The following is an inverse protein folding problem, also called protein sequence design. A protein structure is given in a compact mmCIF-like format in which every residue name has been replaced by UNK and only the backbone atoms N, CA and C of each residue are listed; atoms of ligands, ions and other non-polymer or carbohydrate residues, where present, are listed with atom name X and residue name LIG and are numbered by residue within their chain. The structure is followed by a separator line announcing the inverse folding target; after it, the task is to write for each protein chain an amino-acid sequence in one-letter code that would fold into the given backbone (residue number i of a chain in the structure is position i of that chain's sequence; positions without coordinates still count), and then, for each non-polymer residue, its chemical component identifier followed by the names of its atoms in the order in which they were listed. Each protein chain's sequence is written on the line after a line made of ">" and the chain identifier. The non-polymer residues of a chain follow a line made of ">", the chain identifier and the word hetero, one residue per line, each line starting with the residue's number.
data_IF_002003470301
#
_entry.id   IF_002003470301
#
_cell.length_a   1.000
_cell.length_b   1.000
_cell.length_c   1.000
_cell.angle_alpha   90.00
_cell.angle_beta   90.00
_cell.angle_gamma   90.00
#
_symmetry.space_group_name_H-M   'P 1'
#
loop_
_entity.id
_entity.type
_entity.pdbx_description
1 polymer ?
#
# COMPACT_ATOMS: atom_id res chain seq x y z
N UNK A 1 60.81 30.87 74.25
CA UNK A 1 60.93 32.30 74.39
C UNK A 1 59.43 32.73 73.90
N UNK A 2 59.37 33.81 74.35
CA UNK A 2 58.11 35.05 73.89
C UNK A 2 57.41 34.42 72.58
N UNK A 3 56.48 34.58 71.73
CA UNK A 3 55.00 35.30 72.84
C UNK A 3 53.19 35.14 72.01
N UNK A 4 52.58 34.74 72.54
CA UNK A 4 51.29 36.03 72.53
C UNK A 4 49.91 35.75 71.37
N UNK A 5 48.98 34.90 71.36
CA UNK A 5 47.62 35.80 72.03
C UNK A 5 47.28 36.64 70.67
N UNK A 6 46.30 37.18 70.39
CA UNK A 6 44.44 36.41 70.61
C UNK A 6 44.02 35.63 69.25
N UNK A 7 42.74 35.36 69.15
CA UNK A 7 41.68 34.62 70.05
C UNK A 7 40.70 35.60 69.56
N UNK A 8 39.26 35.19 69.06
CA UNK A 8 38.29 35.49 69.15
C UNK A 8 37.38 33.92 68.52
N UNK A 9 36.30 33.94 69.46
CA UNK A 9 34.98 32.70 69.03
C UNK A 9 33.90 33.93 69.42
N UNK A 10 32.61 33.03 69.52
CA UNK A 10 32.25 31.80 69.01
C UNK A 10 31.53 31.91 68.01
N UNK A 11 29.99 31.07 67.55
CA UNK A 11 29.24 30.21 68.25
C UNK A 11 28.57 29.09 66.95
N UNK A 12 28.47 27.88 67.08
CA UNK A 12 27.27 27.15 67.52
C UNK A 12 25.81 27.11 66.34
N UNK A 13 24.95 25.93 66.53
CA UNK A 13 23.66 25.69 65.72
C UNK A 13 24.11 25.59 64.09
N UNK A 14 23.69 24.85 63.59
CA UNK A 14 22.36 23.46 63.21
C UNK A 14 22.49 22.55 62.02
N UNK A 15 22.97 21.38 62.03
CA UNK A 15 21.59 20.27 62.19
C UNK A 15 21.15 19.90 61.59
N UNK A 16 20.83 18.90 60.84
CA UNK A 16 20.02 17.67 59.98
C UNK A 16 20.93 17.57 58.17
N UNK A 17 20.48 16.05 58.16
CA UNK A 17 20.69 15.49 56.74
C UNK A 17 20.36 15.98 55.44
N UNK A 18 21.19 15.20 54.51
CA UNK A 18 21.00 14.07 54.02
C UNK A 18 21.76 13.53 53.16
N UNK A 19 22.35 12.59 52.61
CA UNK A 19 22.86 12.66 50.93
C UNK A 19 22.06 11.47 50.48
N UNK A 20 20.97 12.09 49.75
CA UNK A 20 19.91 11.08 49.07
C UNK A 20 19.37 11.79 47.76
N UNK A 21 20.59 12.67 47.06
CA UNK A 21 20.31 13.17 45.63
C UNK A 21 20.99 12.01 44.41
N UNK A 22 22.11 11.47 44.89
CA UNK A 22 22.22 10.70 43.83
C UNK A 22 22.35 9.12 43.62
N UNK A 23 20.74 8.68 43.93
CA UNK A 23 20.45 7.36 44.03
C UNK A 23 19.28 7.62 42.93
N UNK A 24 18.66 8.67 42.30
CA UNK A 24 17.50 8.82 41.50
C UNK A 24 17.66 8.59 40.42
N UNK A 25 19.01 8.88 39.61
CA UNK A 25 19.08 8.86 38.10
C UNK A 25 19.16 7.57 37.28
N UNK A 26 19.61 6.71 37.55
CA UNK A 26 19.75 5.47 37.37
C UNK A 26 19.11 4.19 36.75
N UNK A 27 17.62 4.31 37.37
CA UNK A 27 16.81 3.32 37.25
C UNK A 27 15.85 3.43 36.36
N UNK A 28 15.86 4.66 35.50
CA UNK A 28 15.05 5.37 34.66
C UNK A 28 15.64 4.22 33.26
N UNK A 29 17.02 3.80 33.00
CA UNK A 29 17.20 3.73 31.92
C UNK A 29 16.78 1.91 31.75
N UNK A 30 16.70 1.50 33.10
CA UNK A 30 15.97 -0.05 32.98
C UNK A 30 14.75 -0.50 32.59
N UNK A 31 13.78 0.59 32.31
CA UNK A 31 12.60 0.33 32.07
C UNK A 31 12.29 0.48 30.79
N UNK A 32 13.08 1.21 29.53
CA UNK A 32 12.71 1.69 28.78
C UNK A 32 12.82 0.20 27.19
N UNK A 33 13.65 -0.42 28.44
CA UNK A 33 13.96 -1.85 27.55
C UNK A 33 12.90 -2.96 27.82
N UNK A 34 11.55 -2.55 27.20
CA UNK A 34 10.43 -3.28 27.32
C UNK A 34 11.06 -4.53 26.03
N UNK A 35 11.14 -5.78 26.46
CA UNK A 35 11.67 -6.34 25.29
C UNK A 35 10.27 -6.55 23.88
N UNK A 36 10.81 -6.32 23.23
CA UNK A 36 10.33 -5.66 21.82
C UNK A 36 9.61 -7.26 21.33
N UNK A 37 8.21 -7.41 21.71
CA UNK A 37 7.59 -8.83 21.49
C UNK A 37 8.00 -8.56 20.17
N UNK A 38 8.59 -9.89 19.55
CA UNK A 38 8.96 -10.69 18.35
C UNK A 38 7.57 -11.18 18.43
N UNK A 39 6.46 -10.92 17.84
CA UNK A 39 5.07 -11.77 17.40
C UNK A 39 5.74 -12.67 16.36
N UNK A 40 5.90 -13.59 16.98
CA UNK A 40 6.72 -14.99 16.19
C UNK A 40 5.67 -14.93 14.96
N UNK A 41 6.62 -15.65 13.78
CA UNK A 41 6.02 -15.27 12.60
C UNK A 41 4.97 -16.23 12.73
N UNK A 42 3.65 -16.25 12.74
CA UNK A 42 2.87 -17.07 12.64
C UNK A 42 2.74 -17.32 11.47
N UNK A 43 2.99 -19.11 11.36
CA UNK A 43 3.18 -20.12 10.08
C UNK A 43 1.48 -19.76 9.07
N UNK A 44 1.25 -18.87 8.52
CA UNK A 44 0.24 -18.32 7.75
C UNK A 44 0.34 -19.34 6.42
N UNK A 45 -0.54 -20.11 6.47
CA UNK A 45 -0.34 -21.30 4.55
C UNK A 45 -0.37 -20.48 3.83
N UNK A 46 0.34 -21.02 2.68
CA UNK A 46 0.09 -20.37 1.31
C UNK A 46 -1.42 -20.16 0.81
N UNK A 47 -2.15 -21.08 0.97
CA UNK A 47 -3.58 -20.62 0.94
C UNK A 47 -4.30 -20.18 1.81
N UNK A 48 -4.27 -19.86 3.17
CA UNK A 48 -4.80 -18.71 4.10
C UNK A 48 -4.02 -17.16 3.68
N UNK A 49 -2.76 -17.11 3.13
CA UNK A 49 -2.32 -15.67 2.03
C UNK A 49 -3.26 -15.89 1.09
N UNK A 50 -3.50 -16.91 0.19
CA UNK A 50 -4.45 -16.76 -1.11
C UNK A 50 -5.90 -16.51 -0.76
N UNK A 51 -5.92 -16.91 0.49
CA UNK A 51 -7.48 -16.59 0.78
C UNK A 51 -7.79 -15.26 0.89
N UNK A 52 -6.68 -14.40 1.95
CA UNK A 52 -6.57 -13.51 2.42
C UNK A 52 -6.36 -12.12 1.45
N UNK A 53 -5.65 -12.41 0.06
CA UNK A 53 -5.33 -11.84 -1.43
C UNK A 53 -6.59 -11.49 -2.08
N UNK A 54 -7.50 -12.88 -2.02
CA UNK A 54 -8.47 -12.45 -2.81
C UNK A 54 -9.87 -11.76 -1.74
N UNK A 55 -9.89 -11.99 -0.87
CA UNK A 55 -10.61 -11.04 -0.12
C UNK A 55 -10.70 -10.14 -0.15
N UNK A 56 -9.55 -9.63 0.25
CA UNK A 56 -9.06 -7.98 -0.21
C UNK A 56 -9.24 -7.30 -1.51
N UNK A 57 -8.56 -8.03 -2.06
CA UNK A 57 -8.91 -7.98 -3.66
C UNK A 57 -10.76 -6.76 -3.84
N UNK A 58 -11.54 -8.23 -3.44
CA UNK A 58 -13.09 -8.10 -4.04
C UNK A 58 -13.68 -7.11 -2.68
N UNK A 59 -13.04 -6.87 -1.81
CA UNK A 59 -13.51 -5.54 -1.04
C UNK A 59 -12.71 -4.22 -1.44
N UNK A 60 -11.89 -4.34 -2.17
CA UNK A 60 -11.47 -2.97 -2.81
C UNK A 60 -9.82 -2.45 -1.57
N UNK A 61 -9.51 -3.65 -0.60
CA UNK A 61 -9.00 -2.89 0.49
C UNK A 61 -7.56 -3.38 -0.37
N UNK A 62 -7.08 -2.32 -1.33
CA UNK A 62 -6.13 -2.49 -2.48
C UNK A 62 -4.65 -2.60 -1.80
N UNK A 63 -4.45 -2.16 -0.90
CA UNK A 63 -2.63 -2.17 -0.64
C UNK A 63 -2.86 -3.42 0.81
N UNK A 64 -4.01 -4.37 1.16
CA UNK A 64 -3.39 -5.34 1.58
C UNK A 64 -3.54 -6.63 0.44
N UNK A 65 -4.54 -6.08 -0.52
CA UNK A 65 -4.31 -7.26 -1.97
C UNK A 65 -3.24 -7.11 -2.46
N UNK A 66 -2.49 -6.44 -2.64
CA UNK A 66 -1.12 -5.72 -3.29
C UNK A 66 -0.03 -6.30 -2.66
N UNK A 67 0.21 -6.47 -0.93
CA UNK A 67 1.49 -6.97 -0.19
C UNK A 67 0.67 -8.05 -0.33
N UNK A 68 -0.16 -9.11 0.15
CA UNK A 68 -0.60 -10.73 -0.19
C UNK A 68 -0.66 -11.21 -1.49
N UNK A 69 -0.29 -10.71 -2.35
CA UNK A 69 -0.11 -11.11 -3.96
C UNK A 69 1.08 -11.02 -4.15
N UNK A 70 1.90 -10.10 -3.63
CA UNK A 70 3.32 -9.80 -3.69
C UNK A 70 3.77 -10.96 -2.80
N UNK A 71 3.50 -11.33 -1.76
CA UNK A 71 4.32 -12.24 -0.87
C UNK A 71 3.44 -13.80 -1.93
N UNK A 72 2.93 -13.61 -2.46
CA UNK A 72 2.33 -15.11 -3.06
C UNK A 72 3.22 -15.08 -4.19
N UNK A 73 3.25 -14.09 -5.15
CA UNK A 73 4.48 -14.01 -6.32
C UNK A 73 5.97 -14.66 -6.24
N UNK A 74 6.25 -14.03 -4.69
CA UNK A 74 7.95 -14.62 -4.38
C UNK A 74 7.52 -15.89 -4.01
N UNK A 75 6.90 -16.64 -4.01
CA UNK A 75 6.53 -18.40 -3.68
C UNK A 75 6.54 -18.94 -4.91
N UNK A 76 5.62 -18.16 -5.64
CA UNK A 76 5.41 -18.99 -7.37
C UNK A 76 5.09 -17.50 -8.28
N UNK A 77 5.95 -17.10 -8.63
CA UNK A 77 5.97 -15.91 -9.77
C UNK A 77 5.29 -16.47 -11.05
N UNK A 78 4.84 -17.80 -11.31
CA UNK A 78 4.04 -18.23 -12.61
C UNK A 78 2.54 -18.36 -12.69
N UNK A 79 2.08 -18.04 -11.23
CA UNK A 79 0.40 -18.00 -11.33
C UNK A 79 0.21 -17.03 -12.30
N UNK A 80 -0.43 -16.38 -13.90
CA UNK A 80 -1.03 -15.82 -14.61
C UNK A 80 -2.12 -14.86 -14.25
N UNK A 81 -2.97 -15.64 -13.18
CA UNK A 81 -4.38 -14.96 -12.83
C UNK A 81 -4.07 -14.30 -11.33
N UNK A 82 -2.78 -14.61 -10.38
CA UNK A 82 -2.61 -13.99 -9.39
C UNK A 82 -1.49 -12.55 -9.99
N UNK A 83 -0.51 -13.05 -11.10
CA UNK A 83 -0.19 -11.72 -12.16
C UNK A 83 -1.08 -10.68 -12.24
N UNK A 84 -2.27 -10.98 -12.95
CA UNK A 84 -3.12 -10.22 -13.86
C UNK A 84 -3.75 -9.30 -12.49
N UNK A 85 -3.96 -10.19 -11.09
CA UNK A 85 -4.97 -9.33 -10.21
C UNK A 85 -3.93 -8.19 -9.27
N UNK A 86 -2.44 -8.76 -8.82
CA UNK A 86 -1.35 -8.16 -8.55
C UNK A 86 -1.44 -6.49 -9.81
N UNK A 87 -1.52 -6.72 -10.79
CA UNK A 87 -1.23 -5.69 -11.81
C UNK A 87 -2.39 -4.65 -11.66
N UNK A 88 -3.40 -4.67 -11.43
CA UNK A 88 -4.62 -4.18 -11.29
C UNK A 88 -4.72 -3.63 -9.87
N UNK A 89 -4.04 -4.33 -8.95
CA UNK A 89 -4.28 -3.32 -7.83
C UNK A 89 -3.13 -2.50 -8.05
N UNK A 90 -2.07 -2.63 -8.27
CA UNK A 90 -1.15 -1.41 -9.00
C UNK A 90 -1.94 -0.12 -9.47
N UNK A 91 -2.76 -0.22 -10.58
CA UNK A 91 -3.75 0.89 -10.96
C UNK A 91 -4.24 1.54 -10.53
N UNK A 92 -4.28 1.36 -8.92
CA UNK A 92 -4.75 2.34 -7.29
C UNK A 92 -3.68 3.48 -7.01
N UNK A 93 -2.90 3.17 -6.93
CA UNK A 93 -1.56 3.80 -6.88
C UNK A 93 -1.36 4.58 -7.78
N UNK A 94 -1.28 6.15 -8.03
CA UNK A 94 -0.63 6.52 -9.13
C UNK A 94 0.99 6.83 -9.12
N UNK A 95 1.76 6.13 -8.05
CA UNK A 95 2.96 5.81 -8.29
C UNK A 95 3.52 4.43 -8.55
N UNK A 96 2.59 3.54 -8.71
CA UNK A 96 2.79 2.18 -9.12
C UNK A 96 1.71 1.85 -10.56
N UNK A 97 0.83 2.83 -10.95
CA UNK A 97 -0.05 2.52 -11.88
C UNK A 97 0.65 2.10 -13.26
N UNK A 98 1.93 2.81 -13.57
CA UNK A 98 2.63 3.01 -14.80
C UNK A 98 3.31 1.23 -15.02
N UNK A 99 3.92 0.77 -13.72
CA UNK A 99 4.18 -1.05 -14.05
C UNK A 99 3.01 -1.61 -13.54
N UNK A 100 1.59 -1.45 -13.27
CA UNK A 100 0.58 -2.40 -13.48
C UNK A 100 0.03 -2.21 -14.98
N UNK A 101 0.18 -0.97 -15.78
CA UNK A 101 -0.36 -0.70 -17.13
C UNK A 101 1.21 -2.20 -17.61
N UNK A 102 2.23 -2.02 -17.37
CA UNK A 102 3.03 -2.50 -18.08
C UNK A 102 3.42 -3.83 -17.94
N UNK A 103 2.94 -4.37 -16.75
CA UNK A 103 2.69 -6.10 -16.63
C UNK A 103 1.23 -6.54 -16.85
N UNK A 104 0.26 -5.88 -17.47
CA UNK A 104 -1.22 -5.72 -17.90
C UNK A 104 -0.93 -6.25 -19.42
N UNK A 105 -0.33 -4.92 -20.08
CA UNK A 105 0.43 -4.66 -21.46
C UNK A 105 1.31 -6.25 -22.11
N UNK A 106 2.05 -7.09 -20.95
CA UNK A 106 3.05 -7.84 -20.82
C UNK A 106 2.26 -9.46 -21.07
N UNK A 107 1.06 -9.36 -20.17
CA UNK A 107 0.16 -10.34 -20.41
C UNK A 107 -0.39 -10.43 -21.50
N UNK A 108 -1.07 -9.17 -22.07
CA UNK A 108 -1.83 -8.91 -23.15
C UNK A 108 -0.80 -9.40 -24.70
N UNK A 109 0.06 -9.38 -24.59
CA UNK A 109 0.98 -9.35 -25.18
C UNK A 109 1.49 -10.75 -25.62
N UNK A 110 1.44 -11.23 -24.43
CA UNK A 110 1.74 -13.14 -24.57
C UNK A 110 0.72 -14.04 -24.38
N UNK A 111 -0.64 -13.16 -25.00
CA UNK A 111 -2.30 -13.85 -25.18
C UNK A 111 -2.65 -14.50 -23.64
N UNK A 112 -1.99 -14.30 -22.62
CA UNK A 112 -2.31 -14.51 -21.54
C UNK A 112 -3.73 -13.86 -20.41
N UNK A 113 -3.93 -12.66 -21.17
CA UNK A 113 -5.66 -12.21 -20.44
C UNK A 113 -6.27 -13.27 -21.15
N UNK A 114 -7.49 -13.65 -20.14
CA UNK A 114 -8.73 -14.08 -20.16
C UNK A 114 -9.91 -13.24 -19.64
N UNK A 115 -10.84 -13.20 -19.79
CA UNK A 115 -12.33 -12.45 -18.76
C UNK A 115 -11.72 -11.23 -18.16
N UNK A 116 -11.25 -11.72 -16.57
CA UNK A 116 -11.48 -10.65 -15.72
C UNK A 116 -10.11 -9.75 -16.30
N UNK A 117 -8.90 -10.54 -16.87
CA UNK A 117 -8.29 -10.16 -17.18
C UNK A 117 -7.87 -8.94 -18.38
N UNK A 118 -8.90 -8.98 -19.62
CA UNK A 118 -9.70 -8.37 -20.60
C UNK A 118 -10.29 -7.13 -19.89
N UNK A 119 -10.98 -7.09 -18.31
CA UNK A 119 -11.53 -6.07 -17.72
C UNK A 119 -10.01 -4.93 -17.32
N UNK A 120 -9.57 -5.47 -16.44
CA UNK A 120 -8.60 -4.93 -16.10
C UNK A 120 -7.20 -3.78 -17.33
N UNK A 121 -7.15 -4.93 -18.31
CA UNK A 121 -6.76 -4.46 -19.59
C UNK A 121 -7.39 -2.90 -20.28
N UNK A 122 -8.84 -3.27 -20.09
CA UNK A 122 -9.86 -2.12 -20.36
C UNK A 122 -9.48 -1.16 -19.63
N UNK A 123 -9.54 -0.67 -17.97
CA UNK A 123 -9.15 0.15 -17.34
C UNK A 123 -7.89 0.60 -17.30
N UNK A 124 -7.36 -0.17 -17.90
CA UNK A 124 -5.80 0.14 -17.65
C UNK A 124 -5.57 1.53 -19.11
N UNK A 125 -6.20 1.26 -20.54
CA UNK A 125 -6.12 2.04 -21.46
C UNK A 125 -7.33 2.96 -20.93
N UNK A 126 -8.62 3.26 -19.86
CA UNK A 126 -9.07 4.23 -19.78
C UNK A 126 -7.79 5.54 -18.85
N UNK A 127 -7.07 4.58 -17.55
CA UNK A 127 -6.17 5.32 -17.39
C UNK A 127 -5.13 5.95 -18.20
N UNK A 128 -4.92 5.52 -19.43
CA UNK A 128 -3.56 5.75 -20.12
C UNK A 128 -4.76 7.17 -21.23
N UNK A 129 -5.87 7.13 -21.31
CA UNK A 129 -6.76 7.73 -22.07
C UNK A 129 -7.22 7.61 -23.22
N UNK A 130 -6.86 6.24 -23.52
CA UNK A 130 -7.17 5.95 -25.08
C UNK A 130 -8.79 4.87 -24.68
N UNK A 131 -9.42 5.27 -25.28
CA UNK A 131 -10.69 4.93 -24.69
C UNK A 131 -11.64 4.36 -25.97
N UNK A 132 -10.77 4.01 -27.27
CA UNK A 132 -10.96 2.91 -28.31
C UNK A 132 -10.46 1.74 -27.81
N UNK A 133 -9.45 1.85 -27.38
CA UNK A 133 -8.57 0.57 -26.98
C UNK A 133 -9.49 0.05 -25.93
N UNK A 134 -10.20 0.90 -24.86
CA UNK A 134 -10.80 0.52 -23.11
C UNK A 134 -11.83 -0.51 -23.98
N UNK A 135 -12.73 0.33 -24.96
CA UNK A 135 -13.82 -0.56 -25.00
C UNK A 135 -13.48 -1.75 -25.88
N UNK A 136 -12.15 -1.48 -26.81
CA UNK A 136 -12.33 -3.01 -27.75
C UNK A 136 -11.87 -4.04 -26.48
N UNK A 137 -11.30 -3.66 -25.12
CA UNK A 137 -10.95 -4.28 -24.01
C UNK A 137 -11.99 -5.34 -23.79
N UNK A 138 -12.78 -4.01 -23.16
CA UNK A 138 -14.53 -4.24 -22.25
C UNK A 138 -15.21 -4.94 -22.82
N UNK A 139 -15.23 -4.65 -24.28
CA UNK A 139 -16.47 -5.75 -24.89
C UNK A 139 -15.83 -7.38 -25.32
N UNK A 140 -14.62 -7.21 -25.29
CA UNK A 140 -14.04 -8.90 -24.91
C UNK A 140 -14.25 -9.65 -23.92
N UNK A 141 -14.19 -8.93 -22.55
CA UNK A 141 -13.64 -9.54 -21.58
C UNK A 141 -15.57 -9.62 -21.08
N UNK A 142 -16.73 -8.80 -21.59
CA UNK A 142 -18.46 -8.83 -21.25
C UNK A 142 -18.53 -10.44 -22.32
N UNK A 143 -17.90 -10.46 -23.15
CA UNK A 143 -17.89 -11.95 -24.12
C UNK A 143 -17.54 -12.86 -23.36
N UNK A 144 -16.23 -12.95 -22.75
CA UNK A 144 -16.17 -14.06 -21.88
C UNK A 144 -16.02 -14.22 -20.38
N UNK A 145 -17.38 -13.18 -20.17
CA UNK A 145 -17.84 -13.18 -18.50
C UNK A 145 -19.11 -14.39 -18.68
N UNK A 146 -19.17 -15.09 -17.52
CA UNK A 146 -20.42 -15.67 -16.88
C UNK A 146 -21.57 -14.57 -16.61
N UNK A 147 -22.76 -14.84 -16.58
CA UNK A 147 -23.84 -14.62 -16.11
C UNK A 147 -23.75 -13.96 -14.56
N UNK A 148 -22.71 -14.77 -13.77
CA UNK A 148 -22.63 -14.75 -12.24
C UNK A 148 -21.49 -14.33 -11.99
N UNK A 149 -20.25 -13.70 -12.68
CA UNK A 149 -19.16 -13.17 -12.47
C UNK A 149 -19.37 -11.92 -11.77
N UNK A 150 -18.43 -11.32 -10.92
CA UNK A 150 -19.06 -10.06 -9.71
C UNK A 150 -18.29 -8.69 -10.28
N UNK A 151 -17.05 -8.92 -11.80
CA UNK A 151 -16.97 -8.21 -12.24
C UNK A 151 -17.36 -8.02 -13.48
N UNK A 152 -18.48 -8.65 -13.49
CA UNK A 152 -19.60 -8.42 -14.90
C UNK A 152 -19.96 -6.82 -14.99
N UNK A 153 -20.86 -6.58 -14.04
CA UNK A 153 -21.38 -5.35 -13.70
C UNK A 153 -20.41 -4.21 -13.79
N UNK A 154 -19.37 -4.07 -13.02
CA UNK A 154 -18.53 -3.25 -13.42
C UNK A 154 -17.87 -2.95 -14.63
N UNK A 155 -17.63 -4.07 -15.08
CA UNK A 155 -16.91 -4.06 -16.42
C UNK A 155 -17.72 -3.24 -17.67
N UNK A 156 -19.05 -3.39 -17.37
CA UNK A 156 -20.36 -3.01 -18.12
C UNK A 156 -20.24 -1.58 -17.87
N UNK A 157 -20.10 -0.64 -16.54
CA UNK A 157 -20.25 0.36 -16.18
C UNK A 157 -19.17 1.02 -16.95
N UNK A 158 -17.70 0.39 -16.70
CA UNK A 158 -16.40 0.87 -17.66
C UNK A 158 -16.41 0.88 -18.53
N UNK A 159 -17.51 0.09 -20.13
CA UNK A 159 -17.44 0.32 -20.90
C UNK A 159 -18.17 1.52 -21.42
N UNK A 160 -19.74 1.62 -20.63
CA UNK A 160 -20.14 3.10 -20.67
C UNK A 160 -19.55 4.27 -21.00
N UNK A 161 -18.55 4.44 -19.78
CA UNK A 161 -17.51 5.39 -19.11
C UNK A 161 -16.71 5.62 -20.10
N UNK A 162 -16.17 4.54 -20.89
CA UNK A 162 -15.38 4.57 -21.85
C UNK A 162 -15.51 4.91 -23.15
N UNK A 163 -16.72 4.92 -23.34
CA UNK A 163 -18.13 5.51 -24.70
C UNK A 163 -18.24 6.85 -24.49
N UNK A 164 -17.97 7.32 -23.28
CA UNK A 164 -18.08 8.66 -23.15
C UNK A 164 -16.90 9.84 -22.43
N UNK A 165 -16.00 9.01 -22.48
CA UNK A 165 -14.51 9.66 -22.44
C UNK A 165 -14.53 10.25 -23.85
N UNK A 166 -13.38 11.48 -23.79
CA UNK A 166 -13.58 12.52 -25.20
C UNK A 166 -12.06 12.08 -25.85
N UNK A 167 -12.56 11.71 -27.27
CA UNK A 167 -11.51 11.04 -28.37
C UNK A 167 -10.34 11.47 -28.61
N UNK A 168 -9.24 11.63 -27.58
CA UNK A 168 -7.82 12.34 -27.50
C UNK A 168 -7.72 13.30 -27.49
N UNK A 169 -6.10 13.57 -27.42
CA UNK A 169 -6.00 15.25 -26.71
C UNK A 169 -6.66 16.40 -26.89
N UNK A 170 -6.88 16.50 -28.42
CA UNK A 170 -7.64 17.36 -29.24
C UNK A 170 -8.67 18.03 -28.25
N UNK A 171 -9.82 17.43 -27.99
CA UNK A 171 -10.63 17.67 -27.44
C UNK A 171 -10.52 18.38 -26.46
N UNK A 172 -9.77 17.83 -25.46
CA UNK A 172 -8.99 18.20 -23.91
C UNK A 172 -8.91 19.52 -23.90
N UNK A 173 -8.00 19.67 -25.44
CA UNK A 173 -7.28 21.01 -25.67
C UNK A 173 -8.27 22.09 -25.87
N UNK A 174 -9.14 21.56 -26.43
CA UNK A 174 -10.40 22.54 -26.85
C UNK A 174 -10.89 23.01 -25.66
N UNK A 175 -11.35 21.90 -25.29
CA UNK A 175 -12.52 22.62 -23.24
C UNK A 175 -11.39 24.16 -23.04
N UNK A 176 -9.90 23.28 -22.75
CA UNK A 176 -9.00 24.44 -21.94
C UNK A 176 -8.83 25.40 -22.33
N UNK A 177 -9.45 25.48 -24.17
CA UNK A 177 -9.55 27.35 -24.56
C UNK A 177 -10.97 27.61 -24.68
N UNK A 178 -11.90 26.94 -23.84
CA UNK A 178 -13.05 27.50 -23.42
C UNK A 178 -13.37 28.27 -22.50
N UNK A 179 -12.45 27.58 -21.95
CA UNK A 179 -12.37 28.24 -20.03
C UNK A 179 -12.02 29.74 -20.01
N UNK A 180 -10.92 29.59 -20.42
CA UNK A 180 -10.09 30.50 -20.33
C UNK A 180 -9.94 32.39 -21.15
#
# INVERSE_FOLDING_TARGET
>A
MSAFFRFVTPDWFCRFHAPFVTLGLWLVVAFTWSPFQAWGQRDVSPEEVRAQAMQAFEREEWELAHRRMAELLSLDGTDVFLQMRYAATLLHDVRTRDEGIQRLASLADAGNLKGEGWYWWGRAWMLQGEPQLAETALLKALGEADKKTPWRDACSLALAQAREMPLAFAERQALQKLDA
#
